data_IF_827653993788
#
_entry.id   IF_827653993788
#
_cell.length_a   1.000
_cell.length_b   1.000
_cell.length_c   1.000
_cell.angle_alpha   90.00
_cell.angle_beta   90.00
_cell.angle_gamma   90.00
#
_symmetry.space_group_name_H-M   'P 1'
#
loop_
_entity.id
_entity.type
_entity.pdbx_description
1 polymer ?
#
# COMPACT_ATOMS: atom_id res chain seq x y z
N UNK A 1 1.22 14.51 -36.12
CA UNK A 1 0.78 13.03 -35.61
C UNK A 1 2.16 12.36 -34.87
N UNK A 2 2.81 12.24 -35.68
CA UNK A 2 3.72 11.43 -35.10
C UNK A 2 4.08 11.33 -33.60
N UNK A 3 4.10 12.94 -32.65
CA UNK A 3 4.37 13.10 -31.41
C UNK A 3 3.45 12.84 -30.47
N UNK A 4 1.73 12.42 -31.79
CA UNK A 4 1.06 12.20 -30.42
C UNK A 4 0.89 10.90 -29.84
N UNK A 5 1.50 9.85 -30.69
CA UNK A 5 1.76 8.60 -29.57
C UNK A 5 2.82 8.36 -28.91
N UNK A 6 3.95 8.79 -28.40
CA UNK A 6 4.61 8.76 -27.16
C UNK A 6 3.73 9.33 -26.57
N UNK A 7 3.12 10.51 -26.47
CA UNK A 7 2.60 11.15 -25.41
C UNK A 7 0.93 10.15 -24.58
N UNK A 8 0.10 9.27 -26.02
CA UNK A 8 -0.70 8.58 -25.91
C UNK A 8 -0.65 6.99 -24.46
N UNK A 9 0.98 6.84 -25.18
CA UNK A 9 1.97 5.96 -24.44
C UNK A 9 2.08 6.14 -22.70
N UNK A 10 2.72 7.35 -22.61
CA UNK A 10 2.99 8.04 -21.03
C UNK A 10 1.93 8.34 -20.87
N UNK A 11 0.36 8.58 -20.99
CA UNK A 11 -0.65 9.22 -20.38
C UNK A 11 -1.02 7.35 -20.09
N UNK A 12 -1.08 6.41 -20.74
CA UNK A 12 -1.80 4.96 -20.35
C UNK A 12 -1.44 4.33 -19.23
N UNK A 13 0.73 4.80 -19.28
CA UNK A 13 1.16 4.23 -17.88
C UNK A 13 0.93 4.83 -16.60
N UNK A 14 1.17 5.77 -16.91
CA UNK A 14 0.36 7.03 -15.44
C UNK A 14 -0.81 7.02 -14.97
N UNK A 15 -1.99 6.50 -16.26
CA UNK A 15 -3.05 6.28 -15.68
C UNK A 15 -3.15 4.45 -15.25
N UNK A 16 -2.41 3.78 -15.23
CA UNK A 16 -1.91 2.26 -15.07
C UNK A 16 -1.46 2.11 -13.61
N UNK A 17 -0.61 3.10 -13.01
CA UNK A 17 -0.03 3.30 -11.68
C UNK A 17 -1.24 3.64 -10.57
N UNK A 18 -2.39 3.94 -11.17
CA UNK A 18 -2.87 5.30 -9.95
C UNK A 18 -4.23 4.49 -9.29
N UNK A 19 -4.01 3.23 -9.33
CA UNK A 19 -5.57 2.79 -8.98
C UNK A 19 -5.55 1.35 -8.76
N UNK A 20 -4.89 0.96 -8.14
CA UNK A 20 -4.83 -0.64 -8.12
C UNK A 20 -3.96 -0.36 -6.57
N UNK A 21 -4.46 -0.82 -4.59
CA UNK A 21 -4.07 -1.06 -3.94
C UNK A 21 -2.98 -2.37 -4.21
N UNK A 22 -1.93 -2.14 -2.87
CA UNK A 22 -0.62 -3.10 -3.32
C UNK A 22 -1.03 -4.52 -2.51
N UNK A 23 -2.34 -4.85 -2.28
CA UNK A 23 -3.38 -5.63 -1.12
C UNK A 23 -4.29 -6.50 -2.21
N UNK A 24 -4.60 -7.54 -2.20
CA UNK A 24 -5.75 -8.14 -2.65
C UNK A 24 -6.19 -9.69 -2.33
N UNK A 25 -7.28 -9.37 -1.54
CA UNK A 25 -8.34 -10.54 -1.12
C UNK A 25 -9.50 -11.20 -1.88
N UNK A 26 -9.86 -12.20 -1.87
CA UNK A 26 -10.92 -12.88 -2.91
C UNK A 26 -12.09 -12.69 -2.16
N UNK A 27 -13.08 -11.42 -2.64
CA UNK A 27 -14.34 -10.75 -2.23
C UNK A 27 -14.33 -9.49 -1.92
N UNK A 28 -13.11 -9.00 -1.25
CA UNK A 28 -12.65 -7.83 -0.79
C UNK A 28 -12.86 -6.65 -1.53
N UNK A 29 -13.95 -5.95 -0.96
CA UNK A 29 -14.33 -4.69 -1.54
C UNK A 29 -12.97 -3.51 -1.76
N UNK A 30 -12.94 -2.50 -2.88
CA UNK A 30 -11.87 -2.06 -2.57
C UNK A 30 -11.39 -1.09 -1.48
N UNK A 31 -12.80 -0.23 -1.03
CA UNK A 31 -12.92 0.09 0.19
C UNK A 31 -12.76 -0.06 1.49
N UNK A 32 -12.82 -1.54 1.81
CA UNK A 32 -12.29 -2.30 2.68
C UNK A 32 -10.63 -2.65 2.95
N UNK A 33 -9.95 -2.77 1.63
CA UNK A 33 -8.63 -2.59 1.21
C UNK A 33 -8.01 -1.25 2.10
N UNK A 34 -8.82 -0.12 1.88
CA UNK A 34 -8.27 0.87 1.73
C UNK A 34 -8.39 1.49 3.67
N UNK A 35 -9.47 0.60 3.85
CA UNK A 35 -9.76 1.22 5.74
C UNK A 35 -8.69 0.04 6.36
N UNK A 36 -8.58 -1.61 5.95
CA UNK A 36 -7.82 -2.07 6.38
C UNK A 36 -6.55 -1.96 6.73
N UNK A 37 -6.02 -1.50 5.67
CA UNK A 37 -4.59 -0.92 5.28
C UNK A 37 -4.24 1.08 6.17
N UNK A 38 -5.14 1.45 6.50
CA UNK A 38 -5.16 2.15 7.42
C UNK A 38 -5.01 2.21 8.65
N UNK A 39 -5.80 0.57 8.92
CA UNK A 39 -5.87 0.73 10.80
C UNK A 39 -4.34 0.10 10.70
N UNK A 40 -3.66 -0.79 9.92
CA UNK A 40 -2.78 -1.14 10.17
C UNK A 40 -1.79 -0.68 10.20
N UNK A 41 -1.57 0.26 9.07
CA UNK A 41 -0.52 1.56 9.30
C UNK A 41 -0.77 2.13 9.91
N UNK A 42 -1.38 2.49 10.67
CA UNK A 42 -1.87 3.72 11.84
C UNK A 42 -1.56 2.84 13.42
N UNK A 43 -1.78 1.36 13.33
CA UNK A 43 -1.20 0.94 14.81
C UNK A 43 0.24 0.24 14.42
N UNK A 44 0.74 -0.15 13.10
CA UNK A 44 2.22 0.28 13.21
C UNK A 44 2.67 1.68 13.45
N UNK A 45 2.33 2.62 13.23
CA UNK A 45 3.05 4.05 13.41
C UNK A 45 2.82 4.61 14.71
N UNK A 46 1.95 3.78 15.26
CA UNK A 46 1.33 4.29 17.05
C UNK A 46 2.77 3.52 17.81
N UNK A 47 3.09 1.85 17.24
CA UNK A 47 3.60 1.30 18.20
C UNK A 47 5.37 2.07 17.80
N UNK A 48 5.54 2.51 17.01
CA UNK A 48 7.32 3.49 17.13
C UNK A 48 7.21 4.64 17.65
N UNK A 49 6.34 5.38 17.54
CA UNK A 49 5.78 6.34 18.36
C UNK A 49 5.21 7.13 19.27
N UNK A 50 4.65 5.94 20.02
CA UNK A 50 4.25 6.14 21.62
C UNK A 50 5.04 5.98 22.40
N UNK A 51 5.50 6.59 23.55
CA UNK A 51 6.20 6.42 24.77
C UNK A 51 5.76 5.02 25.39
N UNK A 52 6.75 4.25 25.69
CA UNK A 52 8.21 4.19 25.89
C UNK A 52 8.70 4.25 23.95
N UNK A 53 9.15 5.18 23.67
CA UNK A 53 9.77 4.70 22.29
C UNK A 53 10.44 3.78 21.76
N UNK A 54 9.77 2.99 21.10
CA UNK A 54 11.06 1.59 21.16
C UNK A 54 12.33 1.74 20.27
N UNK A 55 13.52 0.63 20.63
CA UNK A 55 14.67 1.27 19.89
C UNK A 55 14.38 0.31 18.41
N UNK A 56 13.00 0.65 17.52
CA UNK A 56 13.23 0.04 16.45
C UNK A 56 13.15 1.29 15.23
N UNK A 57 13.64 1.04 13.97
CA UNK A 57 13.62 2.15 13.25
C UNK A 57 12.55 1.94 12.67
N UNK A 58 11.89 3.39 12.10
CA UNK A 58 10.75 3.95 11.51
C UNK A 58 10.08 2.96 9.94
N UNK A 59 11.47 2.46 9.27
CA UNK A 59 11.37 1.58 8.18
C UNK A 59 10.48 -0.29 8.82
N UNK A 60 10.12 -0.23 10.20
CA UNK A 60 9.77 -1.24 10.34
C UNK A 60 8.40 -1.09 10.18
N UNK A 61 7.53 0.23 10.28
CA UNK A 61 6.14 0.49 10.11
C UNK A 61 5.30 -0.46 8.85
N UNK A 62 6.37 -0.36 7.69
CA UNK A 62 5.68 -1.07 6.55
C UNK A 62 5.56 -2.13 6.70
N UNK A 63 6.75 -3.13 7.36
CA UNK A 63 7.07 -4.28 7.76
C UNK A 63 5.55 -4.79 8.72
N UNK A 64 5.45 -3.97 9.87
CA UNK A 64 4.57 -4.47 10.30
C UNK A 64 3.37 -4.23 9.72
N UNK A 65 2.72 -3.39 8.86
CA UNK A 65 1.54 -3.10 8.40
C UNK A 65 1.71 -4.49 7.50
N UNK A 66 2.28 -4.56 6.84
CA UNK A 66 2.47 -5.75 5.59
C UNK A 66 2.43 -7.22 6.66
N UNK A 67 2.42 -7.27 7.62
CA UNK A 67 2.00 -8.36 8.39
C UNK A 67 0.70 -8.17 9.00
N UNK A 68 0.15 -7.17 9.41
CA UNK A 68 -1.47 -7.04 9.74
C UNK A 68 -2.04 -7.08 8.70
N UNK A 69 -2.05 -6.66 7.36
CA UNK A 69 -2.55 -7.24 6.09
C UNK A 69 -2.99 -8.40 5.73
N UNK A 70 -1.58 -9.59 6.26
CA UNK A 70 -1.25 -11.03 5.77
C UNK A 70 -1.90 -11.71 6.72
N UNK A 71 -2.35 -10.87 8.11
CA UNK A 71 -3.11 -11.85 8.90
C UNK A 71 -4.32 -11.56 8.74
N UNK A 72 -4.66 -10.65 8.12
CA UNK A 72 -6.17 -10.38 7.89
C UNK A 72 -6.81 -11.15 6.48
N UNK A 73 -5.75 -11.54 6.10
CA UNK A 73 -6.20 -12.48 4.75
C UNK A 73 -5.41 -11.80 3.14
N UNK A 74 -4.40 -10.38 3.21
CA UNK A 74 -4.59 -9.88 2.00
C UNK A 74 -3.31 -10.63 1.43
N UNK A 75 -3.42 -10.76 0.31
CA UNK A 75 -2.12 -11.02 -0.64
C UNK A 75 -1.12 -9.39 -0.92
N UNK A 76 0.00 -9.63 -0.71
CA UNK A 76 0.79 -8.28 -1.30
C UNK A 76 1.01 -8.87 -2.97
N UNK A 77 0.44 -8.01 -3.70
CA UNK A 77 0.70 -7.18 -5.14
C UNK A 77 1.91 -6.95 -5.08
N UNK A 78 2.81 -6.77 -5.85
CA UNK A 78 4.51 -6.29 -6.00
C UNK A 78 3.92 -5.05 -5.80
N UNK A 79 4.62 -4.12 -5.15
CA UNK A 79 5.14 -2.98 -4.56
C UNK A 79 6.02 -2.36 -5.69
N UNK A 80 5.82 -1.93 -6.85
CA UNK A 80 6.50 -0.57 -7.12
C UNK A 80 6.75 -0.11 -6.54
N UNK A 81 8.05 0.89 -6.05
CA UNK A 81 8.18 1.52 -5.02
C UNK A 81 7.26 1.87 -4.18
#
# INVERSE_FOLDING_TARGET
MRRIVPLLFLALFLASGCTRPPYAKPGAELSAVEDDYTDCYSKASLSVNTPPFPDRPLSVVDSDADACMKDRGYASKIRMF
#
